data_IF_423331308214
#
_entry.id   IF_423331308214
#
_cell.length_a   1.000
_cell.length_b   1.000
_cell.length_c   1.000
_cell.angle_alpha   90.00
_cell.angle_beta   90.00
_cell.angle_gamma   90.00
#
_symmetry.space_group_name_H-M   'P 1'
#
loop_
_entity.id
_entity.type
_entity.pdbx_description
1 polymer ?
#
# COMPACT_ATOMS: atom_id res chain seq x y z
N UNK A 1 -13.32 51.92 46.11
CA UNK A 1 -12.48 50.57 46.24
C UNK A 1 -12.91 49.63 46.09
N UNK A 2 -14.22 49.11 45.73
CA UNK A 2 -14.62 47.48 45.05
C UNK A 2 -13.90 47.72 43.63
N UNK A 3 -14.15 49.03 42.93
CA UNK A 3 -14.08 48.83 41.32
C UNK A 3 -12.14 48.10 41.02
N UNK A 4 -11.89 48.94 41.64
CA UNK A 4 -10.13 48.83 41.59
C UNK A 4 -9.67 47.42 41.77
N UNK A 5 -9.89 46.58 42.69
CA UNK A 5 -9.97 45.48 43.45
C UNK A 5 -10.60 44.42 42.05
N UNK A 6 -12.24 44.27 41.74
CA UNK A 6 -12.18 43.74 40.57
C UNK A 6 -12.05 43.59 39.33
N UNK A 7 -11.56 44.56 39.05
CA UNK A 7 -10.60 44.76 37.45
C UNK A 7 -9.37 44.62 37.92
N UNK A 8 -8.44 44.59 39.26
CA UNK A 8 -7.54 44.16 39.54
C UNK A 8 -7.11 42.53 39.48
N UNK A 9 -8.12 41.99 40.24
CA UNK A 9 -8.97 40.72 40.08
C UNK A 9 -9.10 39.63 38.60
N UNK A 10 -9.65 40.78 38.18
CA UNK A 10 -9.48 39.86 36.67
C UNK A 10 -8.67 40.25 35.72
N UNK A 11 -7.96 40.74 36.06
CA UNK A 11 -6.48 41.28 35.11
C UNK A 11 -5.15 40.37 35.87
N UNK A 12 -5.34 40.14 37.13
CA UNK A 12 -4.20 39.13 37.76
C UNK A 12 -4.71 37.58 37.46
N UNK A 13 -6.20 37.23 37.54
CA UNK A 13 -6.74 35.80 36.50
C UNK A 13 -6.28 35.71 35.37
N UNK A 14 -6.62 36.85 34.41
CA UNK A 14 -5.96 36.16 33.18
C UNK A 14 -4.50 36.06 32.96
N UNK A 15 -3.76 37.03 33.76
CA UNK A 15 -2.27 37.19 33.76
C UNK A 15 -1.84 36.10 34.24
N UNK A 16 -2.42 35.60 35.28
CA UNK A 16 -1.73 33.78 36.00
C UNK A 16 -2.58 32.96 35.72
N UNK A 17 -3.43 32.47 34.52
CA UNK A 17 -3.99 31.77 33.97
C UNK A 17 -3.46 31.89 32.76
N UNK A 18 -2.96 32.45 31.83
CA UNK A 18 -2.79 32.31 30.85
C UNK A 18 -1.41 31.52 30.57
N UNK A 19 -0.05 31.52 31.69
CA UNK A 19 1.06 30.55 31.45
C UNK A 19 0.03 28.74 31.72
N UNK A 20 -0.42 28.58 32.42
CA UNK A 20 -1.13 27.22 32.24
C UNK A 20 -2.01 26.85 31.30
N UNK A 21 -2.28 27.48 30.12
CA UNK A 21 -3.24 27.36 28.67
C UNK A 21 -2.14 27.07 28.02
N UNK A 22 -1.02 27.52 27.66
CA UNK A 22 0.14 26.86 27.33
C UNK A 22 0.50 25.27 26.85
N UNK A 23 -1.00 24.46 27.71
CA UNK A 23 -0.75 23.30 27.01
C UNK A 23 -1.92 23.51 26.27
N UNK A 24 -2.23 24.79 25.28
CA UNK A 24 -3.74 24.60 24.46
C UNK A 24 -3.65 23.46 23.30
N UNK A 25 -4.34 22.27 23.44
CA UNK A 25 -4.84 21.97 22.33
C UNK A 25 -4.33 22.59 20.68
N UNK A 26 -3.23 21.65 20.48
CA UNK A 26 -2.56 22.24 19.44
C UNK A 26 -3.96 22.63 18.06
N UNK A 27 -4.20 24.12 17.53
CA UNK A 27 -4.92 24.64 16.94
C UNK A 27 -4.45 24.11 15.86
N UNK A 28 -4.58 23.30 15.18
CA UNK A 28 -4.20 22.19 13.86
C UNK A 28 -4.32 23.49 12.45
N UNK A 29 -5.32 24.71 12.84
CA UNK A 29 -4.81 25.65 11.67
C UNK A 29 -3.58 26.65 11.88
N UNK A 30 -2.94 26.64 12.89
CA UNK A 30 -1.71 27.32 13.57
C UNK A 30 -0.31 26.58 13.47
N UNK A 31 -0.78 25.18 13.49
CA UNK A 31 0.49 24.23 13.45
C UNK A 31 1.18 24.70 11.88
N UNK A 32 2.66 24.72 11.84
CA UNK A 32 3.24 25.06 10.76
C UNK A 32 3.43 23.35 9.85
N UNK A 33 3.08 23.17 9.43
CA UNK A 33 3.15 22.15 8.46
C UNK A 33 1.43 21.51 8.19
N UNK A 34 0.41 22.40 8.87
CA UNK A 34 -0.75 21.83 8.50
C UNK A 34 -1.34 22.45 6.96
N UNK A 35 -1.92 21.64 6.53
CA UNK A 35 -2.68 21.59 5.03
C UNK A 35 -4.21 20.97 5.34
N UNK A 36 -4.99 21.62 4.57
CA UNK A 36 -6.27 21.13 4.60
C UNK A 36 -6.47 19.84 4.57
N UNK A 37 -5.98 19.59 2.92
CA UNK A 37 -5.80 18.81 2.10
C UNK A 37 -4.19 17.92 2.09
N UNK A 38 -4.21 16.92 2.99
CA UNK A 38 -2.97 16.65 3.51
C UNK A 38 -2.38 15.71 2.04
N UNK A 39 -1.11 15.58 2.12
CA UNK A 39 -0.32 14.54 1.31
C UNK A 39 -0.11 13.28 1.92
N UNK A 40 -0.58 12.51 0.68
CA UNK A 40 -0.99 10.93 0.94
C UNK A 40 0.31 10.47 1.43
N UNK A 41 1.30 10.73 1.21
CA UNK A 41 2.84 10.22 1.98
C UNK A 41 2.75 10.75 3.31
N UNK A 42 2.65 11.71 4.08
CA UNK A 42 2.38 12.27 4.99
C UNK A 42 1.87 11.25 6.30
N UNK A 43 0.23 10.68 5.81
CA UNK A 43 -0.36 9.87 6.18
C UNK A 43 -0.36 8.27 5.86
N UNK A 44 0.50 7.94 5.02
CA UNK A 44 1.41 6.69 5.01
C UNK A 44 2.57 6.49 4.39
N UNK A 45 4.00 6.40 4.86
CA UNK A 45 5.06 6.15 4.32
C UNK A 45 5.19 5.45 2.87
N UNK A 46 4.44 4.48 2.90
CA UNK A 46 4.36 3.41 1.96
C UNK A 46 3.83 4.01 0.66
N UNK A 47 3.23 5.39 0.32
CA UNK A 47 2.28 6.02 -0.52
C UNK A 47 4.19 7.04 -1.30
N UNK A 48 4.01 6.74 -2.89
CA UNK A 48 4.73 7.60 -3.37
C UNK A 48 4.27 9.36 -3.33
N UNK A 49 5.65 10.04 -3.09
CA UNK A 49 5.65 11.30 -3.13
C UNK A 49 4.72 11.75 -4.64
N UNK A 50 3.14 12.87 -4.07
CA UNK A 50 2.53 13.24 -4.88
C UNK A 50 1.20 12.24 -5.65
N UNK A 51 1.05 11.37 -4.72
CA UNK A 51 0.23 10.18 -5.29
C UNK A 51 -1.22 10.75 -4.73
N UNK A 52 -1.94 10.48 -5.84
CA UNK A 52 -3.71 10.75 -4.98
C UNK A 52 -4.21 10.21 -4.12
N UNK A 53 -4.70 10.93 -3.24
CA UNK A 53 -5.66 10.40 -2.11
C UNK A 53 -6.65 9.38 -2.14
N UNK A 54 -6.38 8.59 -1.66
CA UNK A 54 -7.25 7.14 -1.80
C UNK A 54 -8.68 7.17 -0.76
N UNK A 55 -9.23 6.05 -0.52
CA UNK A 55 -10.28 6.35 0.57
C UNK A 55 -9.85 6.66 1.86
N UNK A 56 -9.13 6.17 2.59
CA UNK A 56 -8.18 6.84 3.56
C UNK A 56 -8.10 8.26 3.81
N UNK A 57 -7.70 8.58 2.66
CA UNK A 57 -6.87 9.78 2.75
C UNK A 57 -8.08 10.68 2.74
N UNK A 58 -9.25 10.40 1.88
CA UNK A 58 -10.41 11.66 1.92
C UNK A 58 -11.20 11.31 3.15
N UNK A 59 -10.97 10.03 4.12
CA UNK A 59 -11.52 10.49 5.49
C UNK A 59 -10.73 11.05 6.00
N UNK A 60 -8.91 11.34 5.80
CA UNK A 60 -8.72 12.14 7.06
C UNK A 60 -8.71 13.50 6.37
N UNK A 61 -8.95 14.19 5.43
CA UNK A 61 -9.05 15.37 4.91
C UNK A 61 -10.67 15.63 5.51
N UNK A 62 -11.57 15.08 5.42
CA UNK A 62 -12.84 14.95 6.53
C UNK A 62 -12.65 15.45 7.57
N UNK A 63 -11.99 14.42 8.63
CA UNK A 63 -11.36 14.74 9.81
C UNK A 63 -10.21 16.17 10.00
N UNK A 64 -9.64 16.50 9.28
CA UNK A 64 -9.02 18.03 9.13
C UNK A 64 -9.61 18.53 8.99
N UNK A 65 -10.84 18.90 8.14
CA UNK A 65 -11.92 19.90 8.05
C UNK A 65 -12.91 19.96 8.96
N UNK A 66 -13.01 19.18 9.36
CA UNK A 66 -14.10 19.00 10.72
C UNK A 66 -13.19 19.46 12.08
N UNK A 67 -11.72 19.02 12.28
CA UNK A 67 -11.20 19.89 13.40
C UNK A 67 -10.88 21.45 13.06
N UNK A 68 -10.54 21.17 11.83
CA UNK A 68 -10.46 22.95 11.58
C UNK A 68 -11.79 23.96 11.86
N UNK A 69 -12.92 23.37 11.26
CA UNK A 69 -14.45 24.38 11.53
C UNK A 69 -14.44 24.13 12.88
N UNK A 70 -14.26 23.15 14.19
CA UNK A 70 -14.55 23.08 15.50
C UNK A 70 -13.21 24.30 16.02
N UNK A 71 -12.18 23.98 15.60
CA UNK A 71 -10.91 24.88 16.35
C UNK A 71 -11.66 26.61 16.03
N UNK A 72 -11.66 26.71 14.81
CA UNK A 72 -12.02 28.59 14.31
C UNK A 72 -13.44 28.56 14.91
N UNK A 73 -14.57 28.19 15.50
CA UNK A 73 -15.81 28.46 15.88
C UNK A 73 -15.21 28.11 17.47
N UNK A 74 -14.14 27.34 18.14
CA UNK A 74 -13.71 28.01 19.20
C UNK A 74 -13.61 29.38 19.30
N UNK A 75 -12.40 29.70 18.53
CA UNK A 75 -11.79 30.75 18.40
C UNK A 75 -12.62 32.20 18.46
N UNK A 76 -13.77 31.99 17.37
CA UNK A 76 -14.48 33.16 17.49
C UNK A 76 -15.57 32.78 19.18
N UNK A 77 -15.81 32.47 19.19
CA UNK A 77 -16.39 32.00 20.48
C UNK A 77 -15.91 32.51 21.95
N UNK A 78 -14.74 32.52 21.94
CA UNK A 78 -13.73 33.14 22.81
C UNK A 78 -13.59 34.65 22.71
N UNK A 79 -13.47 35.01 21.15
CA UNK A 79 -12.93 36.45 20.67
C UNK A 79 -14.85 37.34 21.31
N UNK A 80 -15.93 36.47 21.25
CA UNK A 80 -16.96 36.84 21.16
C UNK A 80 -17.41 37.11 23.07
N UNK A 81 -17.17 35.73 23.69
CA UNK A 81 -17.44 35.77 25.37
C UNK A 81 -16.28 36.88 25.05
N UNK A 82 -15.05 37.45 25.42
CA UNK A 82 -14.14 38.43 25.80
C UNK A 82 -14.85 39.45 25.08
N UNK A 83 -15.21 40.30 23.84
CA UNK A 83 -15.99 41.11 23.95
C UNK A 83 -17.72 41.78 24.51
N UNK A 84 -18.01 40.77 24.85
CA UNK A 84 -19.65 40.96 25.65
C UNK A 84 -19.03 40.99 27.35
N UNK A 85 -18.15 40.63 27.38
CA UNK A 85 -17.57 40.80 28.72
C UNK A 85 -16.83 42.09 29.13
N UNK A 86 -15.57 42.65 27.98
CA UNK A 86 -15.52 43.86 27.71
C UNK A 86 -16.80 44.73 27.96
N UNK A 87 -17.55 44.86 27.14
CA UNK A 87 -18.73 45.72 27.06
C UNK A 87 -19.61 46.04 28.48
N UNK A 88 -19.41 44.66 28.85
CA UNK A 88 -20.40 44.74 30.51
C UNK A 88 -19.44 45.37 31.24
N UNK A 89 -18.24 45.35 31.11
CA UNK A 89 -17.31 46.11 32.79
C UNK A 89 -17.34 47.39 32.11
N UNK A 90 -17.32 47.71 30.63
CA UNK A 90 -16.80 49.16 30.55
C UNK A 90 -17.81 50.43 30.19
N UNK A 91 -18.89 49.53 30.31
CA UNK A 91 -20.47 50.84 29.86
C UNK A 91 -21.26 50.43 31.69
N UNK A 92 -20.87 51.14 32.43
CA UNK A 92 -21.64 51.48 33.85
C UNK A 92 -22.78 51.64 34.23
N UNK A 93 -23.30 52.90 33.43
CA UNK A 93 -24.58 53.06 33.53
C UNK A 93 -25.27 53.98 32.19
N UNK A 94 -24.96 52.47 31.37
CA UNK A 94 -26.31 52.63 30.34
C UNK A 94 -27.03 51.21 30.45
N UNK A 95 -27.58 51.32 30.75
CA UNK A 95 -28.88 49.70 30.57
C UNK A 95 -29.26 48.96 29.23
N UNK A 96 -28.89 49.86 28.92
CA UNK A 96 -28.66 49.20 27.12
C UNK A 96 -27.99 48.61 26.97
N UNK A 97 -26.76 48.47 27.16
CA UNK A 97 -25.05 48.06 27.23
C UNK A 97 -25.02 47.09 28.09
N UNK A 98 -25.97 46.68 29.24
CA UNK A 98 -26.12 45.86 30.24
C UNK A 98 -26.75 44.58 29.48
N UNK A 99 -27.99 44.96 29.19
CA UNK A 99 -28.90 44.20 28.28
C UNK A 99 -28.47 43.79 27.16
N UNK A 100 -27.64 44.62 26.55
CA UNK A 100 -27.08 43.93 25.01
C UNK A 100 -25.79 42.45 25.65
N UNK A 101 -24.99 43.34 26.35
CA UNK A 101 -24.05 42.32 26.87
C UNK A 101 -24.36 41.02 27.30
N UNK A 102 -25.80 40.53 27.87
CA UNK A 102 -26.22 39.40 28.49
C UNK A 102 -26.98 38.95 27.36
N UNK A 103 -27.56 39.33 26.61
CA UNK A 103 -28.07 38.91 25.20
C UNK A 103 -26.78 38.29 24.01
N UNK A 104 -25.95 38.83 24.10
CA UNK A 104 -24.85 38.49 23.30
C UNK A 104 -24.37 37.25 24.09
N UNK A 105 -23.78 37.54 25.79
CA UNK A 105 -23.03 36.51 26.03
C UNK A 105 -24.51 35.13 26.44
N UNK A 106 -25.67 34.97 26.54
CA UNK A 106 -26.34 33.98 26.63
C UNK A 106 -26.22 33.29 24.97
N UNK A 107 -26.53 33.90 23.95
CA UNK A 107 -26.02 33.73 22.82
C UNK A 107 -24.72 33.01 22.07
N UNK A 108 -24.01 33.34 22.79
CA UNK A 108 -22.21 32.58 23.01
C UNK A 108 -22.51 31.32 23.31
N UNK A 109 -23.09 31.36 24.56
CA UNK A 109 -23.45 29.83 25.30
C UNK A 109 -24.14 28.77 24.39
N UNK A 110 -25.47 29.23 24.03
CA UNK A 110 -26.30 28.55 22.94
C UNK A 110 -25.17 28.04 22.23
N UNK A 111 -24.78 28.84 21.31
CA UNK A 111 -23.75 28.56 19.80
C UNK A 111 -22.73 27.57 20.70
N UNK A 112 -21.88 27.66 21.62
CA UNK A 112 -21.15 26.41 21.94
C UNK A 112 -21.81 25.61 22.88
N UNK A 113 -22.49 25.58 23.10
CA UNK A 113 -23.43 23.87 23.53
C UNK A 113 -24.25 23.53 22.22
N UNK A 114 -24.62 24.13 21.36
CA UNK A 114 -24.79 23.18 19.76
C UNK A 114 -23.40 22.71 19.21
N UNK A 115 -22.31 23.92 19.24
CA UNK A 115 -20.92 22.70 18.79
C UNK A 115 -20.88 21.79 19.42
N UNK A 116 -20.39 21.48 20.97
CA UNK A 116 -20.22 20.78 21.58
C UNK A 116 -21.34 19.04 21.33
N UNK A 117 -22.42 19.72 21.51
CA UNK A 117 -23.65 18.63 21.17
C UNK A 117 -23.60 18.03 19.73
N UNK A 118 -23.28 18.72 19.08
CA UNK A 118 -23.28 17.80 17.17
C UNK A 118 -21.92 17.20 17.20
N UNK A 119 -20.51 17.24 17.91
CA UNK A 119 -19.91 16.30 17.78
C UNK A 119 -20.21 15.80 19.06
N UNK A 120 -20.67 15.12 19.83
CA UNK A 120 -21.36 14.18 20.58
C UNK A 120 -22.18 13.69 19.65
N UNK A 121 -23.27 13.76 19.31
CA UNK A 121 -24.27 13.11 17.90
C UNK A 121 -23.59 12.31 16.95
N UNK A 122 -22.56 13.11 16.54
CA UNK A 122 -22.01 12.23 15.55
C UNK A 122 -21.07 11.44 16.30
N UNK A 123 -20.30 11.77 17.34
CA UNK A 123 -19.72 10.51 18.04
C UNK A 123 -19.90 9.24 18.54
N UNK A 124 -21.57 9.31 18.98
CA UNK A 124 -22.42 8.81 19.28
C UNK A 124 -23.39 8.01 18.53
N UNK A 125 -23.66 8.42 17.51
CA UNK A 125 -24.08 7.60 15.90
C UNK A 125 -22.80 7.04 15.04
N UNK A 126 -21.62 6.85 15.32
CA UNK A 126 -20.15 6.44 14.51
C UNK A 126 -20.04 5.00 15.64
N UNK A 127 -20.17 5.23 16.75
CA UNK A 127 -19.92 4.36 17.83
C UNK A 127 -21.16 3.15 17.63
N UNK A 128 -22.47 3.64 17.79
CA UNK A 128 -23.77 2.67 17.68
C UNK A 128 -23.58 2.14 16.07
N UNK A 129 -23.25 2.75 15.62
CA UNK A 129 -23.08 2.12 13.75
C UNK A 129 -22.34 1.02 13.76
N UNK A 130 -20.91 1.38 14.24
CA UNK A 130 -19.29 0.75 14.39
C UNK A 130 -19.13 -0.51 14.92
N UNK A 131 -20.25 -0.65 16.23
CA UNK A 131 -20.18 -1.75 17.14
C UNK A 131 -19.98 -2.79 16.33
N UNK A 132 -19.56 -3.72 15.82
CA UNK A 132 -19.14 -4.88 15.40
C UNK A 132 -18.28 -5.57 14.86
N UNK A 133 -17.49 -6.32 15.20
CA UNK A 133 -16.45 -7.70 14.86
C UNK A 133 -15.08 -7.36 14.75
N UNK A 134 -14.94 -6.18 14.84
CA UNK A 134 -13.27 -5.94 14.98
C UNK A 134 -12.65 -5.43 16.13
N UNK A 135 -11.33 -5.48 16.22
CA UNK A 135 -10.10 -5.94 17.10
C UNK A 135 -10.12 -4.36 18.31
N UNK A 136 -11.66 -3.60 18.25
CA UNK A 136 -12.03 -2.54 18.57
C UNK A 136 -13.04 -2.49 19.43
N UNK A 137 -13.94 -3.80 19.64
CA UNK A 137 -15.44 -3.91 20.44
C UNK A 137 -15.00 -3.86 21.52
N UNK A 138 -15.43 -2.08 22.19
CA UNK A 138 -15.50 -1.95 24.07
C UNK A 138 -14.67 -0.95 23.86
N UNK A 139 -13.34 -0.01 23.04
CA UNK A 139 -12.51 0.90 23.43
C UNK A 139 -13.33 2.09 23.62
N UNK A 140 -13.73 2.51 24.95
CA UNK A 140 -14.56 3.99 24.57
C UNK A 140 -13.35 5.27 24.34
N UNK A 141 -13.70 5.64 22.90
CA UNK A 141 -12.37 6.42 22.26
C UNK A 141 -13.12 7.76 21.26
N UNK A 142 -12.64 8.67 21.22
CA UNK A 142 -13.27 9.53 20.16
C UNK A 142 -13.67 8.85 18.70
N UNK A 143 -14.66 9.10 17.94
CA UNK A 143 -14.94 8.01 17.02
C UNK A 143 -13.89 8.37 15.22
N UNK A 144 -13.29 9.35 15.68
CA UNK A 144 -11.81 9.66 15.05
C UNK A 144 -11.52 8.65 14.50
N UNK A 145 -10.68 8.04 15.89
CA UNK A 145 -10.15 6.57 15.42
C UNK A 145 -11.14 5.20 14.94
N UNK A 146 -12.23 5.06 14.89
CA UNK A 146 -12.64 4.12 14.24
C UNK A 146 -12.55 4.03 12.63
N UNK A 147 -12.67 5.36 12.01
CA UNK A 147 -12.50 5.74 10.89
C UNK A 147 -11.25 5.35 10.15
N UNK A 148 -10.37 4.41 10.67
CA UNK A 148 -8.76 4.79 10.42
C UNK A 148 -8.64 3.40 9.51
N UNK A 149 -9.60 2.74 8.49
CA UNK A 149 -9.57 1.86 7.39
C UNK A 149 -9.31 2.35 6.16
N UNK A 150 -9.01 1.40 5.15
CA UNK A 150 -8.54 2.21 3.91
C UNK A 150 -7.24 2.74 3.65
N UNK A 151 -6.85 2.58 2.25
CA UNK A 151 -5.99 2.50 1.57
C UNK A 151 -5.68 4.55 1.13
N UNK A 152 -4.90 5.11 1.95
CA UNK A 152 -4.63 6.29 2.11
C UNK A 152 -4.12 6.93 1.12
N UNK A 153 -3.27 6.53 0.04
CA UNK A 153 -2.98 6.71 -1.71
C UNK A 153 -4.08 5.81 -2.54
N UNK A 154 -3.78 6.23 -3.96
CA UNK A 154 -4.24 5.58 -4.88
C UNK A 154 -3.18 5.10 -5.53
N UNK A 155 -2.42 3.94 -5.37
CA UNK A 155 -1.36 3.58 -5.97
C UNK A 155 -1.99 2.86 -7.86
N UNK A 156 -1.25 3.04 -8.52
CA UNK A 156 -1.34 2.02 -9.58
C UNK A 156 -1.15 0.81 -9.27
N UNK A 157 -2.72 0.03 -9.26
CA UNK A 157 -2.37 -1.66 -8.99
C UNK A 157 -0.97 -1.88 -9.65
N UNK A 158 -0.52 -2.73 -9.03
CA UNK A 158 0.92 -3.87 -9.78
C UNK A 158 0.31 -4.88 -10.03
N UNK A 159 -0.71 -4.92 -9.48
CA UNK A 159 -1.80 -6.36 -9.76
C UNK A 159 -2.61 -5.83 -10.87
N UNK A 160 -2.22 -5.78 -12.22
CA UNK A 160 -2.96 -5.91 -13.70
C UNK A 160 -3.94 -7.05 -13.31
N UNK A 161 -4.90 -6.80 -12.80
CA UNK A 161 -5.99 -8.12 -13.13
C UNK A 161 -6.19 -7.44 -14.34
N UNK A 162 -5.98 -8.41 -15.47
CA UNK A 162 -6.86 -7.90 -16.42
C UNK A 162 -8.12 -7.73 -16.26
N UNK A 163 -8.76 -6.19 -17.25
CA UNK A 163 -9.76 -6.29 -17.23
C UNK A 163 -11.27 -7.38 -17.70
N UNK A 164 -10.12 -8.10 -18.44
CA UNK A 164 -11.60 -9.28 -19.04
C UNK A 164 -10.41 -10.37 -18.33
N UNK A 165 -10.82 -11.85 -18.32
CA UNK A 165 -9.82 -12.68 -17.88
C UNK A 165 -9.36 -13.74 -19.27
N UNK A 166 -9.24 -12.84 -19.58
CA UNK A 166 -8.82 -13.56 -21.12
C UNK A 166 -9.76 -13.96 -21.98
N UNK A 167 -10.93 -14.09 -21.96
CA UNK A 167 -12.24 -14.26 -23.08
C UNK A 167 -12.17 -12.85 -23.75
N UNK A 168 -11.59 -13.17 -24.51
CA UNK A 168 -11.97 -12.50 -26.37
C UNK A 168 -13.28 -13.16 -26.41
N UNK A 169 -14.59 -12.72 -26.53
CA UNK A 169 -15.93 -12.84 -26.97
C UNK A 169 -15.64 -13.10 -28.61
N UNK A 170 -15.24 -13.30 -29.72
CA UNK A 170 -15.34 -13.82 -30.95
C UNK A 170 -16.67 -12.98 -31.37
N UNK A 171 -17.34 -11.63 -31.89
CA UNK A 171 -18.26 -10.83 -32.34
C UNK A 171 -17.51 -12.31 -34.20
N UNK A 172 -18.61 -12.70 -34.33
CA UNK A 172 -18.76 -13.17 -35.50
C UNK A 172 -18.94 -12.12 -36.60
N UNK A 173 -17.73 -11.54 -37.51
CA UNK A 173 -17.77 -10.77 -38.37
C UNK A 173 -18.87 -11.40 -39.28
N UNK A 174 -19.56 -10.92 -39.73
CA UNK A 174 -20.40 -11.16 -41.18
C UNK A 174 -20.31 -9.98 -42.25
N UNK A 175 -19.17 -9.98 -42.30
CA UNK A 175 -18.44 -9.00 -43.08
C UNK A 175 -17.94 -9.00 -44.25
N UNK A 176 -17.94 -8.85 -45.28
CA UNK A 176 -16.77 -9.13 -46.60
C UNK A 176 -15.58 -9.10 -46.01
N UNK A 177 -14.74 -10.34 -46.43
CA UNK A 177 -13.15 -10.60 -46.38
C UNK A 177 -12.31 -9.57 -46.95
N UNK A 178 -11.60 -8.55 -46.10
CA UNK A 178 -10.77 -8.16 -46.83
C UNK A 178 -9.88 -6.65 -45.48
N UNK A 179 -9.67 -7.38 -44.44
CA UNK A 179 -8.79 -7.29 -43.83
C UNK A 179 -8.08 -7.88 -43.29
N UNK A 180 -6.76 -7.81 -43.78
CA UNK A 180 -5.77 -8.46 -43.11
C UNK A 180 -5.54 -8.14 -41.69
N UNK A 181 -6.04 -9.00 -40.88
CA UNK A 181 -5.50 -8.92 -39.28
C UNK A 181 -3.99 -9.82 -39.55
N UNK A 182 -3.08 -9.18 -38.63
CA UNK A 182 -1.56 -10.28 -39.22
C UNK A 182 -2.25 -10.55 -38.19
N UNK A 183 -1.85 -12.06 -37.66
CA UNK A 183 -2.42 -12.98 -36.69
C UNK A 183 -0.88 -12.74 -35.75
N UNK A 184 0.00 -12.40 -35.98
CA UNK A 184 0.99 -12.54 -35.63
C UNK A 184 0.92 -11.29 -33.94
N UNK A 185 -0.19 -10.41 -33.94
CA UNK A 185 -0.48 -9.74 -33.12
C UNK A 185 -1.25 -10.18 -31.96
N UNK A 186 -1.99 -11.11 -32.71
CA UNK A 186 -3.33 -12.21 -31.63
C UNK A 186 -2.76 -13.50 -31.00
N UNK A 187 -1.39 -12.90 -30.71
CA UNK A 187 -0.77 -14.18 -29.96
C UNK A 187 -0.60 -13.77 -28.69
N UNK A 188 -1.56 -13.81 -28.04
CA UNK A 188 -2.00 -13.70 -26.56
C UNK A 188 -2.46 -14.89 -26.14
N UNK A 189 -1.12 -15.86 -26.23
CA UNK A 189 -1.33 -17.22 -25.65
C UNK A 189 -2.15 -16.95 -24.17
N UNK A 190 -3.37 -17.79 -24.48
CA UNK A 190 -4.08 -18.66 -22.69
C UNK A 190 -2.83 -19.51 -22.13
N UNK A 191 -1.82 -19.05 -21.66
CA UNK A 191 -0.93 -19.91 -20.80
C UNK A 191 -1.14 -19.61 -19.09
N UNK A 192 -1.57 -20.18 -17.86
CA UNK A 192 -1.43 -20.27 -16.78
C UNK A 192 -2.57 -18.64 -16.96
N UNK A 193 -3.62 -19.29 -16.03
CA UNK A 193 -4.37 -18.09 -14.90
C UNK A 193 -3.56 -18.04 -13.65
N UNK A 194 -3.26 -16.84 -12.86
CA UNK A 194 -2.17 -16.38 -11.51
C UNK A 194 -0.80 -16.67 -12.12
N UNK A 195 0.08 -16.80 -11.24
CA UNK A 195 1.56 -16.61 -10.85
C UNK A 195 2.39 -17.13 -12.41
N UNK A 196 1.79 -17.34 -13.34
CA UNK A 196 2.22 -17.57 -14.69
C UNK A 196 2.08 -17.60 -15.68
N UNK A 197 1.15 -16.23 -15.81
CA UNK A 197 0.82 -15.82 -16.97
C UNK A 197 2.25 -15.38 -18.00
N UNK A 198 2.07 -14.83 -19.05
CA UNK A 198 2.81 -14.23 -19.55
C UNK A 198 3.18 -12.79 -19.38
N UNK A 199 2.30 -12.45 -18.94
CA UNK A 199 2.66 -10.79 -18.64
C UNK A 199 3.20 -10.46 -17.25
N UNK A 200 2.85 -12.06 -15.96
CA UNK A 200 3.35 -12.14 -15.00
C UNK A 200 4.59 -12.36 -15.16
N UNK A 201 4.89 -13.18 -15.99
CA UNK A 201 6.36 -13.34 -16.22
C UNK A 201 7.02 -11.74 -16.94
N UNK A 202 6.83 -11.39 -17.86
CA UNK A 202 7.63 -10.56 -17.80
C UNK A 202 7.42 -9.13 -17.02
N UNK A 203 6.42 -9.05 -15.94
CA UNK A 203 6.53 -8.28 -14.84
C UNK A 203 7.64 -8.47 -13.58
N UNK A 204 8.27 -10.44 -13.65
CA UNK A 204 9.11 -10.21 -13.25
C UNK A 204 10.41 -10.15 -13.83
N UNK A 205 10.49 -10.38 -15.11
CA UNK A 205 11.87 -10.05 -15.71
C UNK A 205 12.27 -9.09 -15.45
N UNK A 206 11.11 -7.49 -15.69
CA UNK A 206 11.23 -6.11 -15.63
C UNK A 206 11.76 -5.96 -13.96
N UNK A 207 11.42 -6.34 -13.16
CA UNK A 207 12.25 -5.91 -11.31
C UNK A 207 13.21 -6.73 -11.58
N UNK A 208 13.71 -7.94 -11.96
CA UNK A 208 14.74 -8.13 -12.00
C UNK A 208 15.93 -7.56 -12.92
N UNK A 209 15.52 -6.52 -13.77
CA UNK A 209 16.51 -5.66 -14.73
C UNK A 209 16.78 -6.62 -16.11
N UNK A 210 16.37 -7.68 -16.20
CA UNK A 210 16.12 -8.53 -17.55
C UNK A 210 15.48 -8.24 -18.19
N UNK A 211 14.65 -7.09 -19.17
CA UNK A 211 13.94 -7.50 -19.55
C UNK A 211 13.44 -8.64 -21.14
N UNK A 212 12.75 -9.49 -21.36
CA UNK A 212 11.97 -10.72 -22.18
C UNK A 212 11.21 -10.15 -23.23
N UNK A 213 11.71 -10.79 -24.17
CA UNK A 213 10.27 -10.90 -25.72
C UNK A 213 9.29 -11.25 -24.88
N UNK A 214 8.02 -11.05 -25.63
CA UNK A 214 7.09 -11.54 -25.54
C UNK A 214 6.55 -13.07 -25.90
N UNK A 215 7.29 -13.43 -27.07
CA UNK A 215 7.66 -15.06 -27.90
C UNK A 215 8.13 -15.58 -26.59
N UNK A 216 9.44 -15.52 -25.68
CA UNK A 216 10.15 -15.90 -24.56
C UNK A 216 8.74 -15.71 -23.78
N UNK A 217 8.51 -15.01 -23.26
CA UNK A 217 7.83 -15.20 -22.40
C UNK A 217 6.31 -16.13 -21.85
N UNK A 218 5.67 -16.04 -23.45
CA UNK A 218 4.84 -17.33 -23.57
C UNK A 218 5.19 -18.54 -23.54
N UNK A 219 6.53 -18.23 -24.07
CA UNK A 219 7.58 -19.87 -23.85
C UNK A 219 7.81 -20.05 -22.44
N UNK A 220 8.19 -19.46 -21.64
CA UNK A 220 8.45 -19.77 -20.00
C UNK A 220 6.90 -19.72 -19.31
N UNK A 221 6.34 -19.46 -19.59
CA UNK A 221 4.73 -19.65 -19.19
C UNK A 221 3.92 -20.89 -19.24
N UNK A 222 4.36 -21.30 -20.64
CA UNK A 222 3.97 -22.68 -20.45
C UNK A 222 4.54 -24.00 -20.22
N UNK A 223 6.04 -23.44 -19.96
CA UNK A 223 6.93 -24.28 -19.37
C UNK A 223 6.52 -24.20 -17.55
N UNK A 224 6.29 -23.26 -17.25
CA UNK A 224 6.18 -22.92 -15.63
C UNK A 224 4.69 -23.83 -15.80
N UNK A 225 4.13 -23.93 -16.12
CA UNK A 225 2.54 -25.43 -15.82
C UNK A 225 2.79 -26.16 -16.21
N UNK A 226 3.80 -27.28 -16.71
CA UNK A 226 4.54 -28.42 -16.66
C UNK A 226 5.46 -28.85 -15.47
N UNK A 227 6.53 -27.27 -15.02
CA UNK A 227 7.46 -27.49 -13.94
C UNK A 227 7.04 -27.29 -12.36
N UNK A 228 6.33 -26.21 -12.54
CA UNK A 228 5.89 -26.26 -10.69
C UNK A 228 4.45 -25.91 -10.61
N UNK A 229 3.79 -26.56 -11.35
CA UNK A 229 2.45 -26.17 -11.88
C UNK A 229 1.71 -25.03 -10.84
N UNK A 230 2.13 -24.37 -11.87
CA UNK A 230 2.42 -22.55 -11.87
C UNK A 230 2.31 -22.10 -10.16
N UNK A 231 3.58 -22.35 -9.86
CA UNK A 231 4.37 -21.78 -8.28
C UNK A 231 4.00 -23.07 -7.26
N UNK A 232 2.74 -24.06 -7.15
CA UNK A 232 2.07 -24.97 -6.43
C UNK A 232 3.21 -25.78 -5.89
N UNK A 233 3.94 -25.85 -6.68
CA UNK A 233 5.14 -27.41 -6.53
C UNK A 233 6.67 -26.20 -6.77
N UNK A 234 6.89 -25.27 -5.41
CA UNK A 234 8.04 -24.41 -5.60
C UNK A 234 9.51 -25.30 -5.23
N UNK A 235 9.69 -26.54 -4.47
CA UNK A 235 10.12 -27.22 -4.23
C UNK A 235 10.45 -28.81 -5.12
N UNK A 236 11.36 -29.53 -5.73
CA UNK A 236 11.39 -30.42 -6.27
C UNK A 236 12.92 -30.92 -5.64
N UNK A 237 12.93 -31.86 -4.94
CA UNK A 237 14.05 -32.08 -3.38
C UNK A 237 14.25 -33.84 -4.77
N UNK A 238 13.24 -34.11 -5.46
CA UNK A 238 12.93 -35.84 -5.54
C UNK A 238 13.72 -35.85 -7.23
N UNK A 239 15.03 -35.82 -7.45
CA UNK A 239 15.83 -36.62 -8.41
C UNK A 239 16.72 -36.99 -7.15
N UNK A 240 16.65 -38.25 -7.07
CA UNK A 240 17.64 -39.22 -6.01
C UNK A 240 18.82 -39.54 -6.63
N UNK A 241 19.71 -38.94 -7.51
CA UNK A 241 20.97 -38.41 -7.80
C UNK A 241 21.39 -37.15 -7.60
N UNK A 242 20.40 -36.32 -6.47
CA UNK A 242 21.41 -35.19 -6.15
C UNK A 242 21.23 -33.95 -7.16
N UNK A 243 20.19 -33.67 -7.22
CA UNK A 243 19.25 -32.11 -7.68
C UNK A 243 18.27 -31.98 -7.34
N UNK A 244 19.21 -30.18 -7.46
CA UNK A 244 17.99 -29.20 -6.33
C UNK A 244 17.04 -28.14 -7.20
N UNK A 245 16.01 -28.51 -7.46
CA UNK A 245 15.46 -27.55 -8.34
C UNK A 245 14.43 -26.76 -7.78
N UNK A 246 14.05 -25.44 -8.09
CA UNK A 246 13.24 -25.09 -6.74
C UNK A 246 12.59 -23.50 -7.85
N UNK A 247 11.52 -22.73 -7.32
CA UNK A 247 10.57 -21.96 -7.60
C UNK A 247 9.77 -22.11 -8.98
N UNK A 248 9.39 -21.22 -10.15
CA UNK A 248 8.33 -21.21 -10.58
C UNK A 248 8.72 -21.87 -11.86
N UNK A 249 10.30 -22.25 -12.49
CA UNK A 249 10.27 -22.56 -13.98
C UNK A 249 11.10 -24.00 -13.22
N UNK A 250 11.51 -24.05 -11.95
CA UNK A 250 12.41 -25.29 -11.39
C UNK A 250 13.77 -25.51 -11.92
N UNK A 251 14.40 -24.30 -11.97
CA UNK A 251 15.98 -23.56 -12.23
C UNK A 251 16.69 -24.73 -11.00
N UNK A 252 17.77 -25.12 -11.42
CA UNK A 252 18.83 -26.04 -10.76
C UNK A 252 19.39 -25.30 -9.93
N UNK A 253 19.72 -25.21 -8.62
CA UNK A 253 20.27 -24.56 -7.79
C UNK A 253 21.77 -24.87 -7.85
N UNK A 254 21.96 -25.78 -7.94
CA UNK A 254 23.92 -25.94 -7.85
C UNK A 254 24.67 -25.42 -8.73
N UNK A 255 23.96 -26.44 -10.08
CA UNK A 255 24.57 -26.25 -11.69
C UNK A 255 24.61 -24.56 -11.76
N UNK A 256 23.76 -23.89 -11.41
CA UNK A 256 23.29 -22.35 -11.61
C UNK A 256 24.13 -21.46 -10.29
N UNK A 257 24.38 -21.72 -9.32
CA UNK A 257 25.05 -21.22 -8.56
C UNK A 257 25.20 -19.38 -8.90
N UNK A 258 26.29 -19.48 -9.88
CA UNK A 258 26.96 -18.07 -10.46
C UNK A 258 25.67 -17.45 -10.92
N UNK A 259 24.48 -18.10 -11.10
CA UNK A 259 23.08 -16.91 -11.67
C UNK A 259 22.68 -16.02 -10.74
N UNK A 260 22.91 -16.84 -8.83
CA UNK A 260 22.51 -15.83 -7.73
C UNK A 260 22.49 -14.85 -7.32
N UNK A 261 24.04 -14.60 -8.05
CA UNK A 261 24.72 -13.17 -7.43
C UNK A 261 24.20 -12.03 -8.06
N UNK A 262 22.86 -11.82 -8.33
CA UNK A 262 22.01 -10.61 -8.80
C UNK A 262 21.00 -10.02 -7.00
N UNK A 263 21.36 -8.45 -7.23
CA UNK A 263 20.36 -8.02 -6.23
C UNK A 263 19.02 -8.41 -6.07
N UNK A 264 18.28 -9.20 -7.38
CA UNK A 264 17.22 -9.72 -7.11
C UNK A 264 16.69 -10.54 -6.11
N UNK A 265 17.74 -11.43 -6.23
CA UNK A 265 18.43 -12.84 -5.54
C UNK A 265 18.50 -12.65 -4.37
N UNK A 266 19.51 -11.56 -4.16
CA UNK A 266 20.01 -11.22 -2.69
C UNK A 266 18.75 -10.52 -2.13
N UNK A 267 17.98 -9.58 -2.56
CA UNK A 267 16.86 -9.48 -1.69
C UNK A 267 15.37 -10.36 -1.15
N UNK A 268 15.96 -11.70 -2.52
CA UNK A 268 15.02 -12.46 -2.34
C UNK A 268 15.42 -13.51 -1.16
N UNK A 269 16.69 -13.72 -0.81
CA UNK A 269 16.90 -14.48 -0.04
C UNK A 269 17.28 -13.55 1.83
N UNK A 270 17.11 -12.18 1.89
CA UNK A 270 17.25 -11.19 2.56
C UNK A 270 18.04 -11.19 3.38
N UNK A 271 18.99 -10.80 2.53
CA UNK A 271 20.65 -10.24 2.89
C UNK A 271 20.52 -9.00 2.32
N UNK A 272 21.77 -8.32 2.92
CA UNK A 272 22.52 -7.28 2.72
C UNK A 272 22.84 -7.21 0.66
N UNK A 273 22.54 -6.24 0.35
CA UNK A 273 23.06 -6.50 -1.22
C UNK A 273 24.44 -6.38 -1.69
N UNK A 274 25.11 -6.51 -0.61
CA UNK A 274 26.98 -6.60 -0.68
C UNK A 274 26.94 -8.05 -0.28
N UNK A 275 26.06 -9.01 0.43
CA UNK A 275 26.69 -9.97 0.62
C UNK A 275 26.55 -10.73 -0.28
N UNK A 276 27.37 -11.93 -0.59
CA UNK A 276 27.75 -13.16 -1.46
C UNK A 276 26.76 -14.33 -1.42
N UNK A 277 25.90 -14.60 -2.18
CA UNK A 277 25.01 -15.66 -2.16
C UNK A 277 25.79 -17.06 -1.58
N UNK A 278 26.89 -17.06 -2.43
CA UNK A 278 27.93 -18.53 -2.68
C UNK A 278 26.73 -19.64 -2.69
N UNK A 279 25.61 -19.76 -3.30
CA UNK A 279 24.62 -21.14 -3.80
C UNK A 279 25.68 -22.61 -3.38
N UNK A 280 26.77 -22.48 -4.30
CA UNK A 280 27.74 -23.84 -4.55
C UNK A 280 28.26 -24.14 -2.75
N UNK A 281 28.23 -23.56 -1.93
CA UNK A 281 29.07 -23.82 -0.47
C UNK A 281 27.69 -24.68 0.41
N UNK A 282 26.64 -23.98 -0.30
CA UNK A 282 24.99 -24.75 0.53
C UNK A 282 24.70 -26.20 -0.38
N UNK A 283 25.01 -26.59 -0.98
CA UNK A 283 24.67 -27.86 -2.31
C UNK A 283 26.04 -29.13 -1.94
N UNK A 284 25.78 -30.08 -2.17
CA UNK A 284 26.40 -31.05 -2.56
C UNK A 284 26.06 -32.21 -3.56
N UNK A 285 26.82 -31.93 -4.53
CA UNK A 285 26.53 -32.85 -6.04
C UNK A 285 24.69 -32.74 -5.81
N UNK A 286 24.35 -31.44 -5.87
CA UNK A 286 23.00 -30.61 -5.82
C UNK A 286 21.91 -31.40 -5.13
N UNK A 287 22.70 -31.56 -3.66
CA UNK A 287 21.93 -32.26 -2.43
C UNK A 287 22.16 -30.85 -1.37
N UNK A 288 21.14 -30.11 -0.81
CA UNK A 288 21.02 -29.51 0.17
C UNK A 288 21.92 -29.73 1.43
N UNK A 289 22.77 -28.89 1.36
CA UNK A 289 23.77 -29.30 2.94
C UNK A 289 22.68 -29.76 4.13
N UNK A 290 22.57 -30.49 5.07
CA UNK A 290 21.59 -30.50 6.21
C UNK A 290 22.41 -28.94 7.41
N UNK A 291 21.40 -28.38 7.71
CA UNK A 291 21.99 -27.57 8.48
C UNK A 291 22.58 -26.06 8.33
N UNK A 292 22.70 -25.90 6.78
CA UNK A 292 23.52 -25.04 6.36
C UNK A 292 22.57 -23.72 5.86
N UNK A 293 23.05 -22.80 6.46
CA UNK A 293 22.13 -21.51 6.40
C UNK A 293 22.06 -20.69 5.22
N UNK A 294 23.69 -21.21 4.02
CA UNK A 294 23.61 -21.14 2.63
C UNK A 294 22.25 -21.78 1.74
N UNK A 295 22.16 -22.86 2.14
CA UNK A 295 21.39 -23.51 1.91
C UNK A 295 20.01 -23.14 1.79
N UNK A 296 20.01 -22.99 2.81
CA UNK A 296 18.26 -22.13 3.15
C UNK A 296 17.81 -20.58 2.41
N UNK A 297 19.18 -20.01 2.58
CA UNK A 297 18.89 -18.82 1.98
C UNK A 297 18.78 -18.90 0.39
N UNK A 298 19.75 -19.87 -0.19
CA UNK A 298 19.56 -20.11 -1.48
C UNK A 298 18.10 -20.50 -1.90
N UNK A 299 18.18 -21.39 -1.57
CA UNK A 299 16.25 -21.99 -1.24
C UNK A 299 15.15 -20.88 -1.15
N UNK A 300 15.32 -20.52 -0.36
CA UNK A 300 14.46 -19.18 -0.46
C UNK A 300 14.21 -17.91 -1.81
N UNK A 301 15.61 -17.81 -2.09
CA UNK A 301 15.59 -16.92 -3.32
C UNK A 301 15.33 -17.46 -4.52
N UNK A 302 15.59 -18.92 -4.53
CA UNK A 302 15.13 -19.42 -5.74
C UNK A 302 13.54 -19.52 -5.48
N UNK A 303 12.78 -20.05 -4.54
CA UNK A 303 11.16 -19.44 -4.66
C UNK A 303 10.83 -18.32 -4.80
N UNK A 304 11.37 -17.47 -4.84
CA UNK A 304 10.71 -16.29 -5.01
C UNK A 304 10.66 -16.25 -6.59
N UNK A 305 9.41 -15.16 -7.12
CA UNK A 305 9.66 -15.69 -8.82
C UNK A 305 10.50 -14.27 -9.39
N UNK A 306 10.82 -13.40 -8.73
CA UNK A 306 11.91 -12.26 -9.55
C UNK A 306 12.78 -12.70 -9.52
N UNK A 307 13.57 -13.85 -8.60
CA UNK A 307 14.91 -14.21 -8.71
C UNK A 307 14.49 -15.48 -10.01
N UNK A 308 13.40 -16.37 -9.34
CA UNK A 308 13.37 -17.30 -10.31
C UNK A 308 13.36 -17.03 -11.85
N UNK A 309 12.47 -16.10 -12.39
CA UNK A 309 12.70 -15.87 -13.62
C UNK A 309 13.84 -14.98 -13.92
N UNK A 310 14.63 -14.26 -12.87
CA UNK A 310 15.61 -13.61 -13.49
C UNK A 310 16.87 -14.93 -14.05
N UNK A 311 16.86 -15.62 -13.00
CA UNK A 311 17.68 -17.39 -13.05
C UNK A 311 17.98 -17.93 -14.67
N UNK A 312 16.53 -17.86 -14.38
CA UNK A 312 15.50 -18.55 -15.97
C UNK A 312 16.12 -17.86 -17.12
N UNK A 313 16.25 -16.58 -17.35
CA UNK A 313 16.55 -15.86 -18.03
C UNK A 313 18.18 -15.67 -18.53
N UNK A 314 18.74 -15.88 -17.85
CA UNK A 314 20.55 -16.45 -17.36
C UNK A 314 20.49 -17.85 -17.80
N UNK A 315 20.12 -18.72 -17.66
CA UNK A 315 19.90 -19.62 -18.28
C UNK A 315 19.60 -20.08 -19.66
N UNK A 316 18.53 -19.19 -20.23
CA UNK A 316 18.40 -19.19 -21.20
C UNK A 316 19.26 -18.37 -22.17
N UNK A 317 20.10 -17.67 -21.97
CA UNK A 317 20.68 -17.10 -22.68
C UNK A 317 22.04 -18.14 -22.65
N UNK A 318 22.62 -18.99 -21.46
CA UNK A 318 24.17 -19.46 -21.77
C UNK A 318 23.56 -20.80 -22.14
N UNK A 319 22.66 -21.54 -22.22
CA UNK A 319 22.13 -22.72 -22.52
C UNK A 319 20.91 -23.00 -23.32
N UNK A 320 20.15 -21.66 -23.70
CA UNK A 320 18.82 -21.74 -24.47
C UNK A 320 18.03 -22.92 -23.78
N UNK A 321 16.91 -23.58 -24.53
CA UNK A 321 16.03 -23.78 -23.59
C UNK A 321 16.17 -25.32 -22.95
N UNK A 322 17.66 -26.01 -23.37
CA UNK A 322 18.17 -26.89 -23.19
C UNK A 322 17.86 -27.74 -21.93
N UNK A 323 18.03 -26.35 -20.89
CA UNK A 323 17.83 -26.80 -19.86
C UNK A 323 16.62 -27.72 -19.05
N UNK A 324 15.26 -27.22 -19.98
CA UNK A 324 14.17 -27.70 -19.65
C UNK A 324 13.52 -28.95 -20.62
N UNK A 325 14.26 -29.23 -21.38
CA UNK A 325 14.25 -30.13 -22.08
C UNK A 325 15.26 -31.39 -22.74
N UNK A 326 16.02 -31.32 -21.42
CA UNK A 326 16.95 -32.44 -21.42
C UNK A 326 16.28 -33.98 -20.72
N UNK A 327 15.39 -33.92 -20.18
CA UNK A 327 14.61 -35.26 -19.70
C UNK A 327 13.64 -35.87 -20.23
N UNK A 328 13.93 -37.07 -20.88
CA UNK A 328 13.18 -38.06 -21.76
C UNK A 328 11.74 -37.85 -21.53
N UNK A 329 10.85 -36.73 -20.29
CA UNK A 329 9.97 -36.80 -19.89
C UNK A 329 9.36 -35.27 -20.68
N UNK A 330 10.40 -34.40 -21.37
CA UNK A 330 10.39 -33.32 -21.55
C UNK A 330 9.50 -32.66 -23.48
N UNK A 331 8.43 -33.63 -23.38
CA UNK A 331 7.78 -33.94 -24.48
C UNK A 331 6.94 -32.83 -24.39
N UNK A 332 6.20 -32.05 -23.22
CA UNK A 332 5.66 -31.14 -22.96
C UNK A 332 5.86 -29.73 -23.11
N UNK A 333 7.29 -29.60 -22.66
CA UNK A 333 8.06 -28.72 -22.20
C UNK A 333 8.66 -28.06 -23.79
N UNK A 334 9.15 -29.24 -24.72
CA UNK A 334 9.20 -29.22 -26.36
C UNK A 334 8.05 -28.93 -27.25
N UNK A 335 7.05 -29.27 -26.85
CA UNK A 335 5.82 -28.63 -27.37
C UNK A 335 5.66 -27.58 -27.04
N UNK A 336 5.57 -26.94 -25.94
CA UNK A 336 5.95 -25.30 -25.52
C UNK A 336 6.50 -24.50 -26.21
N UNK A 337 8.09 -25.01 -26.50
CA UNK A 337 8.96 -24.20 -27.16
C UNK A 337 8.78 -24.59 -28.80
N UNK A 338 8.45 -25.58 -29.53
CA UNK A 338 7.84 -25.60 -31.07
C UNK A 338 6.69 -24.43 -31.04
N UNK A 339 5.87 -24.53 -30.21
CA UNK A 339 4.53 -23.24 -30.30
C UNK A 339 4.80 -21.72 -30.24
N UNK A 340 5.62 -21.82 -29.25
CA UNK A 340 5.96 -19.76 -28.76
C UNK A 340 7.42 -19.63 -29.06
N UNK A 341 8.73 -20.90 -29.35
CA UNK A 341 9.85 -20.11 -29.60
C UNK A 341 10.53 -19.26 -30.94
N UNK A 342 9.68 -19.92 -31.54
CA UNK A 342 9.87 -19.19 -33.21
C UNK A 342 9.58 -17.60 -33.57
N UNK A 343 9.38 -16.81 -32.20
CA UNK A 343 9.18 -15.70 -32.91
C UNK A 343 10.45 -14.30 -32.10
#
# INVERSE_FOLDING_TARGET
MYRLWVTAVFACVIALSVPAYVSAADLPLLTPGWHIVPDAHDLDSSCPVGAPLGFGGVLQLIQNLMNAGISIGIVISILVIVFSGLLWMLTPFNPENHSQAKKVLTNAVIGLLIILSAWLIVDFVMKVLYSGTGADSGKFGPWNKILVGGNKCVTASTDLKPLFSGDLFTIPSTGPANVPVDATQIATARVGTGGCSPEYITTMAGKSGSPITPSNAATLSCIAVHESTCGTRLLNYNWGKGSSAAGLLQVTIDSHSSFFENATCRAAAGVSPTTVLNCTAGFNKGNAVPGSAIAERCTRAAKDPACNVALALQVLKSEGYGAWTHDPKSNKQEACIARFGNG
#
